data_IF_449611129079
#
_entry.id   IF_449611129079
#
_cell.length_a   1.000
_cell.length_b   1.000
_cell.length_c   1.000
_cell.angle_alpha   90.00
_cell.angle_beta   90.00
_cell.angle_gamma   90.00
#
_symmetry.space_group_name_H-M   'P 1'
#
loop_
_entity.id
_entity.type
_entity.pdbx_description
1 polymer ?
#
# COMPACT_ATOMS: atom_id res chain seq x y z
N UNK A 1 -19.12 -18.11 -4.27
CA UNK A 1 -17.50 -18.93 -4.41
C UNK A 1 -17.19 -19.34 -3.31
N UNK A 2 -16.46 -20.53 -3.50
CA UNK A 2 -15.97 -21.18 -2.23
C UNK A 2 -14.83 -20.33 -2.14
N UNK A 3 -13.94 -20.88 -0.87
CA UNK A 3 -12.91 -19.97 -0.47
C UNK A 3 -11.49 -20.41 -1.07
N UNK A 4 -11.35 -21.60 -2.10
CA UNK A 4 -10.52 -21.74 -2.64
C UNK A 4 -10.18 -21.35 -4.22
N UNK A 5 -11.27 -21.13 -4.76
CA UNK A 5 -11.42 -20.30 -6.26
C UNK A 5 -11.37 -18.47 -5.05
N UNK A 6 -11.16 -17.66 -4.17
CA UNK A 6 -10.96 -16.72 -3.75
C UNK A 6 -9.83 -16.86 -3.57
N UNK A 7 -9.19 -17.49 -3.10
CA UNK A 7 -7.56 -17.85 -2.72
C UNK A 7 -6.66 -17.75 -4.21
N UNK A 8 -7.19 -18.46 -4.88
CA UNK A 8 -6.34 -18.37 -6.27
C UNK A 8 -6.40 -17.02 -7.09
N UNK A 9 -7.93 -16.44 -7.59
CA UNK A 9 -7.77 -15.10 -7.56
C UNK A 9 -7.00 -13.91 -6.70
N UNK A 10 -6.90 -14.00 -5.33
CA UNK A 10 -6.02 -13.13 -4.59
C UNK A 10 -4.55 -13.27 -4.88
N UNK A 11 -4.52 -14.34 -5.17
CA UNK A 11 -2.89 -14.41 -5.19
C UNK A 11 -2.34 -14.30 -6.69
N UNK A 12 -3.47 -14.02 -7.57
CA UNK A 12 -2.89 -13.69 -8.90
C UNK A 12 -2.81 -12.13 -9.04
N UNK A 13 -3.93 -11.91 -8.41
CA UNK A 13 -4.17 -10.32 -8.55
C UNK A 13 -2.66 -9.45 -7.51
N UNK A 14 -2.49 -10.45 -6.68
CA UNK A 14 -0.71 -9.82 -5.84
C UNK A 14 0.27 -10.04 -7.12
N UNK A 15 0.44 -11.14 -7.35
CA UNK A 15 1.34 -11.33 -8.66
C UNK A 15 1.35 -10.68 -9.42
N UNK A 16 0.08 -9.90 -10.45
CA UNK A 16 -0.15 -9.11 -11.16
C UNK A 16 0.45 -7.55 -11.00
N UNK A 17 0.30 -7.44 -9.73
CA UNK A 17 0.70 -5.90 -9.08
C UNK A 17 2.16 -5.97 -8.72
N UNK A 18 2.51 -7.49 -8.24
CA UNK A 18 4.24 -7.37 -8.11
C UNK A 18 5.20 -7.22 -9.61
N UNK A 19 4.46 -8.14 -10.22
CA UNK A 19 5.37 -8.17 -11.99
C UNK A 19 5.16 -7.01 -12.37
N UNK A 20 3.77 -6.62 -12.52
CA UNK A 20 3.71 -5.25 -13.23
C UNK A 20 2.89 -4.16 -12.66
N UNK A 21 3.47 -3.31 -11.52
CA UNK A 21 3.02 -2.22 -11.05
C UNK A 21 2.46 -1.22 -11.60
N UNK A 22 1.68 -0.71 -11.20
CA UNK A 22 1.04 0.64 -12.39
C UNK A 22 1.56 1.70 -12.27
N UNK A 23 2.20 1.53 -10.27
CA UNK A 23 2.69 3.19 -9.58
C UNK A 23 4.43 3.08 -9.18
N UNK A 24 5.16 2.38 -10.04
CA UNK A 24 6.22 2.18 -9.99
C UNK A 24 7.22 2.92 -11.14
N UNK A 25 7.00 3.82 -11.18
CA UNK A 25 7.69 5.00 -12.47
C UNK A 25 8.33 6.33 -11.85
N UNK A 26 9.05 6.03 -11.75
CA UNK A 26 9.54 7.30 -11.20
C UNK A 26 10.64 8.36 -12.43
N UNK A 27 10.40 9.23 -12.20
CA UNK A 27 10.97 10.19 -13.18
C UNK A 27 12.00 11.58 -12.27
N UNK A 28 12.40 12.14 -12.76
CA UNK A 28 13.54 13.31 -12.56
C UNK A 28 12.27 14.23 -11.52
N UNK A 29 11.25 14.56 -12.28
CA UNK A 29 10.13 15.71 -11.42
C UNK A 29 9.89 14.83 -10.38
N UNK A 30 9.34 13.47 -10.23
CA UNK A 30 8.99 12.96 -8.83
C UNK A 30 9.48 13.00 -8.10
N UNK A 31 11.13 12.80 -8.23
CA UNK A 31 12.28 12.75 -7.03
C UNK A 31 12.70 14.29 -6.28
N UNK A 32 12.04 15.16 -7.24
CA UNK A 32 12.79 16.16 -7.13
C UNK A 32 11.57 17.16 -6.37
N UNK A 33 10.47 16.83 -6.85
CA UNK A 33 9.24 17.67 -6.23
C UNK A 33 8.00 17.30 -5.45
N UNK A 34 8.41 15.69 -5.22
CA UNK A 34 7.08 14.88 -4.32
C UNK A 34 7.35 14.79 -3.02
N UNK A 35 6.76 14.44 -2.12
CA UNK A 35 7.09 14.65 -0.67
C UNK A 35 7.16 12.71 -1.17
N UNK A 36 7.86 12.40 -0.09
CA UNK A 36 8.37 11.00 -0.25
C UNK A 36 9.06 10.58 1.20
N UNK A 37 9.15 9.16 1.59
CA UNK A 37 9.38 8.48 3.06
C UNK A 37 9.85 7.01 2.07
N UNK A 38 11.10 6.89 2.71
CA UNK A 38 11.97 5.31 2.61
C UNK A 38 11.51 4.60 3.52
N UNK A 39 10.87 3.16 3.92
CA UNK A 39 11.17 2.59 4.72
C UNK A 39 12.22 1.21 4.24
N UNK A 40 12.76 1.16 5.22
CA UNK A 40 13.60 0.24 4.79
C UNK A 40 13.87 -1.15 6.26
N UNK A 41 13.38 -2.52 5.99
CA UNK A 41 13.24 -3.18 6.82
C UNK A 41 14.37 -3.60 7.66
N UNK A 42 14.79 -4.23 8.54
CA UNK A 42 16.11 -4.36 9.41
C UNK A 42 16.04 -5.90 9.30
N UNK A 43 14.93 -6.72 8.67
CA UNK A 43 15.11 -8.34 8.76
C UNK A 43 14.34 -9.11 7.57
N UNK A 44 13.99 -8.02 6.43
CA UNK A 44 13.59 -8.15 5.00
C UNK A 44 14.65 -7.59 4.38
N UNK A 45 14.32 -8.06 2.66
CA UNK A 45 14.65 -7.39 1.83
C UNK A 45 14.25 -5.87 1.50
N UNK A 46 12.87 -5.72 2.22
CA UNK A 46 11.68 -4.68 1.62
C UNK A 46 12.74 -3.49 2.19
N UNK A 47 13.16 -2.40 0.91
CA UNK A 47 13.26 -1.40 0.96
C UNK A 47 12.88 -0.63 -0.14
N UNK A 48 11.43 0.41 0.34
CA UNK A 48 11.16 1.17 -1.07
C UNK A 48 10.74 2.68 -0.48
N UNK A 49 10.56 3.60 -1.51
CA UNK A 49 10.20 4.78 -1.21
C UNK A 49 9.34 5.18 -1.74
N UNK A 50 8.27 5.50 -0.99
CA UNK A 50 6.97 6.11 -1.21
C UNK A 50 7.11 7.61 -2.00
N UNK A 51 6.34 8.40 -2.70
CA UNK A 51 6.56 9.66 -2.92
C UNK A 51 5.29 10.22 -3.39
N UNK A 52 4.86 10.69 -2.99
CA UNK A 52 3.43 11.45 -2.81
C UNK A 52 3.40 12.88 -3.10
N UNK A 53 2.05 13.62 -4.29
CA UNK A 53 2.57 14.40 -4.88
C UNK A 53 0.99 15.23 -4.14
N UNK A 54 1.20 16.28 -2.98
CA UNK A 54 0.12 16.62 -2.09
C UNK A 54 -0.41 18.31 -2.48
N UNK A 55 -1.33 18.30 -3.05
CA UNK A 55 -1.92 19.72 -3.08
C UNK A 55 -3.27 19.90 -2.47
N UNK A 56 -3.39 21.09 -1.81
CA UNK A 56 -4.62 21.45 -0.87
C UNK A 56 -5.26 20.35 -0.23
N UNK A 57 -4.34 19.59 0.52
CA UNK A 57 -4.65 18.09 1.41
C UNK A 57 -5.12 17.49 0.67
N UNK A 58 -5.05 17.60 -1.05
CA UNK A 58 -5.67 15.95 -1.79
C UNK A 58 -4.18 15.46 -2.32
N UNK A 59 -4.11 13.93 -2.45
CA UNK A 59 -2.66 13.72 -2.99
C UNK A 59 -3.46 13.42 -4.75
N UNK A 60 -2.64 14.40 -5.32
CA UNK A 60 -2.55 14.23 -6.67
C UNK A 60 -2.26 12.66 -7.41
N UNK A 61 -1.07 12.37 -7.21
CA UNK A 61 -0.06 11.50 -7.64
C UNK A 61 0.34 10.75 -6.37
N UNK A 62 0.49 9.60 -6.49
CA UNK A 62 1.41 8.37 -5.54
C UNK A 62 2.24 7.51 -6.18
N UNK A 63 3.35 7.32 -6.25
CA UNK A 63 4.10 6.15 -6.72
C UNK A 63 4.65 6.05 -5.59
N UNK A 64 5.80 4.61 -6.31
CA UNK A 64 6.64 4.06 -5.34
C UNK A 64 7.65 3.50 -6.36
N UNK A 65 9.40 3.53 -5.75
CA UNK A 65 10.22 2.83 -6.15
C UNK A 65 10.52 1.65 -5.11
N UNK A 66 11.77 0.92 -5.52
CA UNK A 66 12.77 0.07 -4.40
C UNK A 66 12.20 -1.12 -4.96
N UNK A 67 12.83 -2.01 -4.07
CA UNK A 67 12.83 -3.95 -3.74
C UNK A 67 11.59 -4.21 -2.78
N UNK A 68 11.06 -5.01 -2.65
CA UNK A 68 9.96 -5.13 -1.60
C UNK A 68 9.69 -6.86 -2.20
N UNK A 69 9.66 -7.30 -1.11
CA UNK A 69 8.76 -8.88 -1.69
C UNK A 69 7.21 -8.63 -1.80
N UNK A 70 6.77 -9.87 -2.37
CA UNK A 70 5.34 -9.75 -3.36
C UNK A 70 3.97 -9.28 -3.01
N UNK A 71 4.40 -9.23 -1.19
CA UNK A 71 3.19 -8.63 -0.33
C UNK A 71 3.70 -7.07 -0.37
N UNK A 72 4.31 -6.89 0.16
CA UNK A 72 5.22 -5.23 0.12
C UNK A 72 4.94 -4.70 -1.23
N UNK A 73 5.17 -5.22 -1.67
CA UNK A 73 5.49 -4.42 -3.54
C UNK A 73 3.77 -4.47 -3.85
N UNK A 74 2.91 -5.39 -3.99
CA UNK A 74 1.73 -5.32 -4.58
C UNK A 74 0.55 -4.52 -3.61
N UNK A 75 1.25 -4.68 -1.79
CA UNK A 75 0.01 -3.62 -1.36
C UNK A 75 0.07 -2.31 -1.56
N UNK A 76 1.43 -2.20 -1.43
CA UNK A 76 2.33 -0.71 -2.13
C UNK A 76 1.39 0.02 -3.11
N UNK A 77 1.80 -0.92 -4.24
CA UNK A 77 1.43 -0.74 -5.09
C UNK A 77 -0.41 -0.28 -5.38
N UNK A 78 -1.34 -1.07 -4.82
CA UNK A 78 -3.10 -1.14 -4.61
C UNK A 78 -2.92 0.47 -3.99
N UNK A 79 -2.58 0.40 -2.79
CA UNK A 79 -2.68 1.82 -2.40
C UNK A 79 -2.13 2.90 -2.56
N UNK A 80 -1.03 3.13 -3.71
CA UNK A 80 -0.95 4.10 -4.42
C UNK A 80 -1.91 4.51 -5.24
N UNK A 81 -2.81 3.25 -6.25
CA UNK A 81 -4.06 3.62 -6.71
C UNK A 81 -4.94 4.13 -6.09
N UNK A 82 -5.38 3.71 -4.76
CA UNK A 82 -6.03 4.10 -4.16
C UNK A 82 -6.51 5.35 -3.66
N UNK A 83 -5.47 6.07 -2.95
CA UNK A 83 -5.59 7.05 -2.73
C UNK A 83 -5.07 8.85 -3.55
N UNK A 84 -5.19 8.31 -4.91
CA UNK A 84 -5.38 9.12 -5.60
C UNK A 84 -6.47 10.07 -5.73
N UNK A 85 -5.98 11.34 -5.83
CA UNK A 85 -7.25 12.22 -5.49
C UNK A 85 -8.32 12.03 -4.32
N UNK A 86 -7.87 12.15 -3.47
CA UNK A 86 -8.71 11.81 -2.13
C UNK A 86 -7.83 12.90 -1.10
N UNK A 87 -8.53 13.40 -0.06
CA UNK A 87 -8.23 14.06 1.09
C UNK A 87 -7.65 13.41 1.46
N UNK A 88 -6.85 13.55 2.99
CA UNK A 88 -6.02 13.55 3.73
C UNK A 88 -7.10 12.34 5.04
N UNK A 89 -8.44 12.65 5.33
CA UNK A 89 -9.30 12.02 5.73
C UNK A 89 -9.82 10.78 4.96
N UNK A 90 -10.10 11.00 4.01
CA UNK A 90 -10.67 10.12 3.19
C UNK A 90 -9.78 8.92 3.45
N UNK A 91 -7.80 9.22 2.70
CA UNK A 91 -6.65 8.31 2.95
C UNK A 91 -6.65 8.02 4.46
N UNK A 92 -6.93 8.52 5.48
CA UNK A 92 -6.57 7.58 6.97
C UNK A 92 -7.92 6.79 7.13
N UNK A 93 -9.11 7.31 6.34
CA UNK A 93 -9.98 5.76 6.65
C UNK A 93 -9.80 4.89 6.58
N UNK A 94 -8.99 4.63 4.98
CA UNK A 94 -8.58 3.31 4.46
C UNK A 94 -7.08 3.03 5.01
N UNK A 95 -6.40 3.34 5.40
CA UNK A 95 -5.09 3.14 5.86
C UNK A 95 -5.79 2.61 7.21
N UNK A 96 -6.53 3.51 8.38
CA UNK A 96 -7.11 2.51 9.58
C UNK A 96 -7.75 1.27 9.44
N UNK A 97 -8.33 1.18 8.55
CA UNK A 97 -9.33 0.09 7.77
C UNK A 97 -8.46 -1.37 7.48
N UNK A 98 -7.56 -0.70 6.32
CA UNK A 98 -6.62 -2.19 6.12
C UNK A 98 -6.19 -2.35 7.60
N UNK A 99 -5.49 -1.46 8.04
CA UNK A 99 -4.75 -1.57 9.40
C UNK A 99 -5.32 -2.40 10.08
N UNK A 100 -6.75 -2.35 10.71
CA UNK A 100 -7.38 -3.01 11.13
C UNK A 100 -7.36 -4.61 11.12
N UNK A 101 -7.72 -4.70 9.37
CA UNK A 101 -7.73 -5.83 8.58
C UNK A 101 -6.89 -6.79 8.70
N UNK A 102 -5.41 -6.24 8.70
CA UNK A 102 -4.10 -6.98 8.75
C UNK A 102 -3.96 -7.36 9.97
N UNK A 103 -4.11 -6.67 11.10
CA UNK A 103 -4.17 -7.22 12.85
C UNK A 103 -5.32 -7.64 13.12
N UNK A 104 -6.28 -8.66 12.35
CA UNK A 104 -7.20 -8.92 12.92
C UNK A 104 -8.61 -8.39 14.11
N UNK A 105 -8.36 -7.12 13.40
CA UNK A 105 -9.57 -6.36 14.59
C UNK A 105 -10.52 -6.14 13.10
N UNK A 106 -11.90 -5.28 14.11
CA UNK A 106 -13.18 -5.34 12.83
C UNK A 106 -12.70 -4.30 12.22
N UNK A 107 -13.27 -4.14 10.98
CA UNK A 107 -13.48 -3.50 9.92
C UNK A 107 -13.79 -2.89 8.77
N UNK A 108 -14.14 -1.90 8.00
CA UNK A 108 -15.43 -2.05 6.92
C UNK A 108 -14.68 -2.43 5.31
N UNK A 109 -15.34 -3.45 5.21
CA UNK A 109 -15.00 -4.06 4.01
C UNK A 109 -15.29 -2.89 2.47
N UNK A 110 -16.25 -1.97 2.59
CA UNK A 110 -16.39 -1.64 1.45
C UNK A 110 -15.43 -0.22 1.72
N UNK A 111 -14.63 0.02 2.33
CA UNK A 111 -13.80 1.11 2.42
C UNK A 111 -12.19 0.58 1.83
N UNK A 112 -12.12 -0.59 2.16
CA UNK A 112 -10.62 -0.99 1.62
C UNK A 112 -10.50 -1.57 0.11
N UNK A 113 -11.72 -1.25 -0.55
CA UNK A 113 -11.50 -1.87 -2.10
C UNK A 113 -10.47 -3.58 -2.30
N UNK A 114 -10.01 -2.85 -3.04
CA UNK A 114 -8.85 -4.26 -3.73
C UNK A 114 -7.68 -4.50 -2.49
N UNK A 115 -7.49 -3.88 -1.39
CA UNK A 115 -7.03 -4.18 -0.26
C UNK A 115 -7.43 -5.73 0.23
N UNK A 116 -8.60 -5.94 0.01
CA UNK A 116 -9.53 -7.47 0.83
C UNK A 116 -8.07 -8.54 0.35
N UNK A 117 -7.78 -8.33 -0.49
CA UNK A 117 -6.84 -9.60 -1.42
C UNK A 117 -5.60 -10.13 -0.55
N UNK A 118 -5.35 -9.06 0.80
CA UNK A 118 -4.29 -9.33 1.75
C UNK A 118 -5.23 -9.41 2.97
N UNK A 119 -6.66 -10.23 3.64
CA UNK A 119 -7.73 -10.01 4.30
C UNK A 119 -6.67 -11.83 5.22
N UNK A 120 -5.68 -12.64 4.37
CA UNK A 120 -5.53 -13.67 4.77
C UNK A 120 -3.76 -13.40 5.44
N UNK A 121 -3.17 -12.11 5.09
CA UNK A 121 -1.57 -12.25 5.68
C UNK A 121 -1.70 -12.54 7.22
N UNK A 122 -2.75 -12.17 7.61
CA UNK A 122 -2.60 -12.13 9.12
C UNK A 122 -2.41 -13.41 9.86
N UNK A 123 -2.80 -14.69 9.65
CA UNK A 123 -1.82 -16.11 9.09
C UNK A 123 -0.59 -16.19 9.46
N UNK A 124 0.15 -15.00 8.52
CA UNK A 124 1.18 -15.00 8.66
C UNK A 124 2.26 -14.54 9.16
N UNK A 125 2.55 -14.47 10.42
CA UNK A 125 3.04 -13.46 11.44
C UNK A 125 4.29 -12.63 10.71
N UNK A 126 5.38 -13.46 9.74
CA UNK A 126 6.12 -12.58 9.31
C UNK A 126 5.59 -11.53 7.84
N UNK A 127 4.93 -11.88 7.38
CA UNK A 127 4.16 -10.90 6.44
C UNK A 127 3.43 -9.99 6.44
N UNK A 128 2.98 -9.32 8.36
CA UNK A 128 2.54 -8.41 8.48
C UNK A 128 3.10 -7.59 8.40
N UNK A 129 4.31 -7.31 8.57
CA UNK A 129 5.43 -6.27 8.52
C UNK A 129 5.34 -5.79 7.03
N UNK A 130 5.52 -6.69 6.20
CA UNK A 130 5.03 -6.66 4.43
C UNK A 130 3.75 -5.93 3.81
N UNK A 131 2.93 -6.61 4.25
CA UNK A 131 1.64 -5.85 4.37
C UNK A 131 0.94 -3.72 4.97
N UNK A 132 1.86 -3.90 5.82
CA UNK A 132 2.14 -2.40 6.18
C UNK A 132 3.13 -1.63 5.58
N UNK A 133 4.03 -1.69 5.06
CA UNK A 133 5.22 -1.31 4.74
C UNK A 133 4.34 0.44 3.86
N UNK A 134 2.98 0.12 2.61
CA UNK A 134 2.72 1.52 2.29
C UNK A 134 1.77 1.96 3.38
N UNK A 135 1.46 1.67 3.79
CA UNK A 135 1.23 2.34 5.21
C UNK A 135 1.26 3.26 6.28
N UNK A 136 2.34 2.57 6.68
CA UNK A 136 3.40 3.26 7.31
C UNK A 136 4.51 4.20 6.62
N UNK A 137 4.55 4.39 5.15
CA UNK A 137 5.16 5.07 4.44
C UNK A 137 4.03 6.10 3.98
N UNK A 138 3.21 6.14 3.64
CA UNK A 138 2.22 7.01 3.06
C UNK A 138 1.82 7.87 4.81
N UNK A 139 1.60 7.45 5.93
CA UNK A 139 0.89 7.72 6.98
C UNK A 139 1.72 8.96 7.47
N UNK A 140 3.24 8.47 6.98
CA UNK A 140 4.24 9.18 7.71
C UNK A 140 4.34 10.78 6.86
N UNK A 141 4.16 10.47 5.26
CA UNK A 141 4.07 11.43 4.71
C UNK A 141 2.89 12.47 5.35
N UNK A 142 1.80 11.70 5.03
CA UNK A 142 0.74 12.43 5.03
C UNK A 142 0.68 13.72 6.62
N UNK A 143 1.33 12.81 7.47
CA UNK A 143 1.82 13.65 9.15
C UNK A 143 2.79 14.69 9.09
N UNK A 144 3.70 14.24 8.06
CA UNK A 144 4.35 15.89 8.25
C UNK A 144 3.99 16.58 7.33
N UNK A 145 3.05 16.80 6.48
CA UNK A 145 2.81 17.93 5.66
C UNK A 145 1.22 18.50 6.29
#
# INVERSE_FOLDING_TARGET
MDSSNESMVFRQMILDHYENPINKKIDDDVINTYSKYNYKSESCIDNLTVYLKIENNIVRDARFDGIGCAISTSSTDILCEMIKNKNKNEIKLILDNYFSMINSEPYDQTIIGDLKIFKNVNQQLNRIKCALVGVNSIKNIIDSN
#
